data_IF_222953232446
#
_entry.id   IF_222953232446
#
_cell.length_a   1.000
_cell.length_b   1.000
_cell.length_c   1.000
_cell.angle_alpha   90.00
_cell.angle_beta   90.00
_cell.angle_gamma   90.00
#
_symmetry.space_group_name_H-M   'P 1'
#
loop_
_entity.id
_entity.type
_entity.pdbx_description
1 polymer ?
#
# COMPACT_ATOMS: atom_id res chain seq x y z
N UNK A 1 28.46 -13.37 -32.23
CA UNK A 1 28.88 -11.86 -31.30
C UNK A 1 27.29 -11.41 -31.69
N UNK A 2 26.94 -11.05 -32.59
CA UNK A 2 25.71 -9.77 -33.19
C UNK A 2 24.79 -10.30 -32.07
N UNK A 3 24.07 -11.47 -31.91
CA UNK A 3 22.88 -11.79 -31.42
C UNK A 3 22.88 -12.07 -29.64
N UNK A 4 24.41 -11.95 -28.95
CA UNK A 4 24.59 -11.36 -27.62
C UNK A 4 24.39 -10.03 -27.61
N UNK A 5 24.89 -9.40 -28.04
CA UNK A 5 24.65 -7.62 -27.75
C UNK A 5 22.90 -6.97 -28.29
N UNK A 6 22.24 -7.53 -28.86
CA UNK A 6 20.65 -7.72 -28.83
C UNK A 6 20.08 -8.17 -27.69
N UNK A 7 20.49 -9.16 -27.26
CA UNK A 7 19.76 -9.34 -25.98
C UNK A 7 20.18 -8.42 -24.49
N UNK A 8 21.35 -8.14 -24.77
CA UNK A 8 21.87 -7.56 -23.72
C UNK A 8 21.02 -5.66 -24.51
N UNK A 9 20.95 -5.48 -25.39
CA UNK A 9 20.42 -4.29 -25.61
C UNK A 9 18.99 -4.17 -25.16
N UNK A 10 18.43 -5.39 -25.20
CA UNK A 10 16.70 -5.78 -25.01
C UNK A 10 16.43 -5.53 -23.29
N UNK A 11 17.62 -6.36 -22.36
CA UNK A 11 17.60 -6.67 -21.41
C UNK A 11 17.45 -4.96 -20.46
N UNK A 12 18.39 -4.08 -21.08
CA UNK A 12 18.49 -2.86 -20.84
C UNK A 12 18.04 -1.86 -20.94
N UNK A 13 16.79 -1.80 -22.29
CA UNK A 13 15.57 -1.32 -22.14
C UNK A 13 14.48 -1.42 -21.42
N UNK A 14 14.56 -2.61 -20.88
CA UNK A 14 13.09 -2.97 -19.71
C UNK A 14 13.70 -2.50 -18.31
N UNK A 15 14.72 -2.47 -18.20
CA UNK A 15 15.06 -1.79 -16.97
C UNK A 15 15.08 -0.66 -16.82
N UNK A 16 15.43 0.14 -18.16
CA UNK A 16 15.20 1.68 -18.18
C UNK A 16 13.66 2.31 -17.97
N UNK A 17 12.63 1.60 -18.41
CA UNK A 17 11.17 1.87 -18.56
C UNK A 17 10.76 2.01 -17.17
N UNK A 18 11.47 0.81 -16.61
CA UNK A 18 10.58 1.63 -15.16
C UNK A 18 11.65 2.07 -14.18
N UNK A 19 12.84 3.01 -14.62
CA UNK A 19 13.53 3.82 -13.99
C UNK A 19 12.67 5.25 -14.44
N UNK A 20 12.59 5.30 -15.51
CA UNK A 20 11.90 6.92 -16.45
C UNK A 20 10.56 7.37 -15.89
N UNK A 21 9.96 6.39 -15.11
CA UNK A 21 8.73 6.71 -14.37
C UNK A 21 9.07 7.03 -12.64
N UNK A 22 9.84 6.79 -12.29
CA UNK A 22 10.77 7.68 -11.26
C UNK A 22 10.98 8.91 -10.61
N UNK A 23 10.91 9.66 -11.79
CA UNK A 23 11.86 10.77 -11.52
C UNK A 23 11.51 11.84 -10.55
N UNK A 24 10.62 11.65 -10.11
CA UNK A 24 9.74 12.36 -8.97
C UNK A 24 9.85 11.71 -7.85
N UNK A 25 10.13 12.75 -6.97
CA UNK A 25 10.18 12.21 -5.32
C UNK A 25 8.94 12.04 -4.67
N UNK A 26 8.04 12.79 -5.02
CA UNK A 26 6.54 11.92 -4.29
C UNK A 26 5.55 12.42 -6.00
N UNK A 27 5.02 11.38 -6.20
CA UNK A 27 3.45 12.09 -7.26
C UNK A 27 2.47 11.87 -6.78
N UNK A 28 1.59 13.30 -6.66
CA UNK A 28 0.05 13.39 -6.37
C UNK A 28 -0.61 13.39 -7.53
N UNK A 29 -1.19 12.32 -8.13
CA UNK A 29 -1.79 11.90 -8.97
C UNK A 29 -3.57 12.82 -8.18
N UNK A 30 -4.11 13.82 -9.28
CA UNK A 30 -5.60 14.12 -8.67
C UNK A 30 -6.80 12.98 -8.72
N UNK A 31 -7.24 12.61 -8.09
CA UNK A 31 -8.38 12.10 -8.10
C UNK A 31 -9.53 12.44 -8.97
N UNK A 32 -10.48 11.38 -9.11
CA UNK A 32 -11.74 12.13 -10.50
C UNK A 32 -12.90 12.88 -9.95
N UNK A 33 -13.13 14.08 -10.16
CA UNK A 33 -14.31 14.66 -9.87
C UNK A 33 -15.29 14.04 -10.33
N UNK A 34 -16.00 14.11 -9.00
CA UNK A 34 -17.67 13.50 -8.57
C UNK A 34 -18.58 13.78 -10.08
N UNK A 35 -19.21 12.77 -10.67
CA UNK A 35 -20.28 13.00 -11.62
C UNK A 35 -21.29 13.50 -11.28
N UNK A 36 -22.12 14.74 -11.61
CA UNK A 36 -22.88 15.13 -10.90
C UNK A 36 -23.31 15.41 -9.28
N UNK A 37 -23.16 17.38 -9.11
CA UNK A 37 -23.55 18.14 -8.05
C UNK A 37 -24.34 17.81 -7.01
N UNK A 38 -25.42 16.75 -7.73
CA UNK A 38 -26.86 16.99 -6.87
C UNK A 38 -27.08 16.32 -6.04
N UNK A 39 -26.10 15.66 -4.95
CA UNK A 39 -26.70 14.89 -3.68
C UNK A 39 -25.49 16.25 -2.71
N UNK A 40 -26.64 16.10 -1.44
CA UNK A 40 -26.07 16.37 -0.02
C UNK A 40 -25.59 15.44 0.16
N UNK A 41 -24.22 15.05 0.15
CA UNK A 41 -23.42 14.47 1.05
C UNK A 41 -22.94 14.44 2.05
N UNK A 42 -22.97 13.77 3.29
CA UNK A 42 -22.61 14.42 4.46
C UNK A 42 -20.83 14.76 4.29
N UNK A 43 -20.75 15.72 4.63
CA UNK A 43 -19.18 16.25 4.77
C UNK A 43 -18.44 15.26 5.69
N UNK A 44 -17.83 14.16 4.71
CA UNK A 44 -17.56 12.68 4.87
C UNK A 44 -15.85 12.58 3.93
N UNK A 45 -15.21 11.63 4.56
CA UNK A 45 -14.66 10.88 3.86
C UNK A 45 -14.98 9.51 4.07
N UNK A 46 -15.22 8.33 2.98
CA UNK A 46 -15.91 7.22 3.39
C UNK A 46 -15.62 6.10 2.13
N UNK A 47 -15.69 4.98 1.90
CA UNK A 47 -15.47 4.26 0.95
C UNK A 47 -16.47 3.17 1.13
N UNK A 48 -16.67 2.70 -0.22
CA UNK A 48 -17.77 1.86 -0.64
C UNK A 48 -16.81 0.57 -1.65
N UNK A 49 -17.32 -0.39 -1.42
CA UNK A 49 -16.63 -1.60 -2.46
C UNK A 49 -18.15 -2.24 -3.06
N UNK A 50 -17.48 -3.10 -4.37
CA UNK A 50 -18.18 -3.87 -5.20
C UNK A 50 -17.20 -4.92 -5.17
N UNK A 51 -18.24 -6.28 -5.36
CA UNK A 51 -17.24 -7.66 -5.29
C UNK A 51 -17.96 -8.45 -6.30
N UNK A 52 -16.62 -8.92 -7.42
CA UNK A 52 -17.24 -9.34 -8.60
C UNK A 52 -16.62 -10.66 -8.78
N UNK A 53 -17.13 -11.15 -9.65
CA UNK A 53 -16.27 -12.75 -10.14
C UNK A 53 -14.47 -13.10 -9.97
N UNK A 54 -14.26 -11.70 -10.42
CA UNK A 54 -12.41 -11.61 -10.50
C UNK A 54 -11.87 -10.41 -9.62
N UNK A 55 -12.51 -9.56 -9.04
CA UNK A 55 -11.54 -8.81 -8.07
C UNK A 55 -12.92 -8.18 -7.20
N UNK A 56 -12.30 -7.37 -6.29
CA UNK A 56 -12.90 -6.35 -5.52
C UNK A 56 -12.55 -5.21 -5.82
N UNK A 57 -13.39 -3.93 -6.01
CA UNK A 57 -13.40 -2.74 -6.54
C UNK A 57 -13.63 -1.92 -5.16
N UNK A 58 -13.02 -1.34 -4.89
CA UNK A 58 -13.08 -0.09 -3.38
C UNK A 58 -12.98 1.35 -4.01
N UNK A 59 -14.42 1.92 -4.03
CA UNK A 59 -14.53 3.49 -4.07
C UNK A 59 -13.99 4.12 -3.25
N UNK A 60 -13.43 5.08 -3.00
CA UNK A 60 -12.88 5.95 -2.21
C UNK A 60 -13.90 7.23 -2.29
N UNK A 61 -14.26 8.41 -1.74
CA UNK A 61 -15.04 9.20 -1.96
C UNK A 61 -14.54 10.04 -0.69
N UNK A 62 -14.52 11.65 -1.52
CA UNK A 62 -14.27 12.65 -0.64
C UNK A 62 -15.41 13.20 -0.79
N UNK A 63 -15.89 14.03 0.20
CA UNK A 63 -17.39 14.78 0.13
C UNK A 63 -16.71 16.04 1.27
N UNK A 64 -15.80 15.63 1.58
CA UNK A 64 -15.09 17.20 2.58
C UNK A 64 -14.88 18.48 1.65
N UNK A 65 -15.14 19.41 3.17
CA UNK A 65 -14.33 20.65 2.50
C UNK A 65 -13.13 20.78 1.94
N UNK A 66 -12.36 19.80 2.50
CA UNK A 66 -10.71 19.57 2.43
C UNK A 66 -10.20 18.89 1.61
N UNK A 67 -8.94 19.70 0.78
CA UNK A 67 -8.13 18.43 0.08
C UNK A 67 -7.56 17.22 1.11
N UNK A 68 -7.57 16.19 0.65
CA UNK A 68 -6.90 15.03 0.98
C UNK A 68 -6.33 14.32 0.46
N UNK A 69 -5.22 13.60 0.98
CA UNK A 69 -4.40 12.37 0.44
C UNK A 69 -4.24 11.39 0.76
N UNK A 70 -4.53 10.30 -0.40
CA UNK A 70 -4.51 8.88 0.16
C UNK A 70 -2.74 7.90 -0.33
N UNK A 71 -2.58 7.53 0.61
CA UNK A 71 -1.26 7.04 0.43
C UNK A 71 -1.78 6.09 -0.47
N UNK A 72 -0.68 5.82 -1.80
CA UNK A 72 -0.95 5.33 -2.68
C UNK A 72 0.83 4.28 -3.40
N UNK A 73 1.41 4.55 -2.55
CA UNK A 73 2.76 3.81 -3.05
C UNK A 73 2.51 2.14 -3.15
N UNK A 74 1.71 1.58 -2.12
CA UNK A 74 1.68 0.43 -2.35
C UNK A 74 0.49 -0.33 -2.81
N UNK A 75 -0.35 0.72 -3.65
CA UNK A 75 -1.30 0.43 -4.47
C UNK A 75 -1.41 -0.54 -5.91
N UNK A 76 0.27 -0.26 -6.54
CA UNK A 76 0.76 -0.93 -7.56
C UNK A 76 0.75 -2.46 -7.37
N UNK A 77 0.54 -2.96 -8.82
CA UNK A 77 0.72 -4.53 -8.48
C UNK A 77 1.44 -5.23 -8.16
N UNK A 78 2.72 -4.92 -8.37
CA UNK A 78 3.78 -5.48 -7.77
C UNK A 78 4.16 -6.02 -6.27
N UNK A 79 3.09 -4.89 -5.52
CA UNK A 79 3.19 -4.96 -3.83
C UNK A 79 1.81 -5.49 -3.79
N UNK A 80 1.06 -5.86 -3.94
CA UNK A 80 -0.43 -6.64 -3.64
C UNK A 80 -0.01 -7.70 -2.75
N UNK A 81 1.02 -9.08 -3.49
CA UNK A 81 1.28 -10.27 -2.53
C UNK A 81 1.80 -9.50 -1.74
N UNK A 82 2.34 -8.90 -1.08
CA UNK A 82 3.42 -8.60 -0.18
C UNK A 82 2.82 -8.72 1.29
N UNK A 83 3.97 -9.51 1.92
CA UNK A 83 2.98 -10.48 3.51
C UNK A 83 3.13 -9.32 5.18
N UNK A 84 3.79 -8.33 4.11
CA UNK A 84 3.58 -7.14 5.27
C UNK A 84 2.30 -6.08 4.65
N UNK A 85 1.59 -6.19 4.06
CA UNK A 85 0.27 -5.86 3.60
C UNK A 85 -0.94 -6.24 4.08
N UNK A 86 -0.64 -7.91 3.71
CA UNK A 86 -1.71 -8.56 4.91
C UNK A 86 -0.93 -9.19 6.27
N UNK A 87 -2.22 -8.39 6.90
CA UNK A 87 -1.30 -8.71 8.44
C UNK A 87 -3.14 -9.06 9.17
N UNK A 88 -2.79 -10.22 9.90
CA UNK A 88 -3.90 -10.57 10.64
C UNK A 88 -3.65 -10.90 12.66
N UNK A 89 -5.05 -10.14 12.96
CA UNK A 89 -5.33 -10.45 14.43
C UNK A 89 -6.15 -11.93 14.52
N UNK A 90 -4.98 -12.82 15.51
CA UNK A 90 -5.43 -14.04 15.62
C UNK A 90 -6.58 -14.05 16.58
N UNK A 91 -6.65 -13.24 17.43
CA UNK A 91 -7.74 -13.15 18.74
C UNK A 91 -8.89 -13.07 17.90
N UNK A 92 -8.76 -11.88 17.08
CA UNK A 92 -10.71 -11.22 16.26
C UNK A 92 -10.47 -12.05 14.75
N UNK A 93 -10.05 -12.61 14.43
CA UNK A 93 -10.05 -13.61 13.54
C UNK A 93 -10.76 -12.52 12.47
N UNK A 94 -9.41 -11.45 12.42
CA UNK A 94 -9.81 -10.45 11.43
C UNK A 94 -8.47 -10.47 10.56
N UNK A 95 -8.73 -10.57 8.81
CA UNK A 95 -7.59 -10.38 7.36
C UNK A 95 -7.72 -8.93 7.16
N UNK A 96 -6.58 -8.60 7.76
CA UNK A 96 -6.63 -6.70 6.60
C UNK A 96 -5.60 -6.67 5.69
N UNK A 97 -5.72 -6.54 4.76
CA UNK A 97 -5.00 -5.80 3.54
C UNK A 97 -4.68 -4.44 4.00
N UNK A 98 -3.51 -4.11 4.20
CA UNK A 98 -3.07 -2.68 4.91
C UNK A 98 -2.51 -1.99 4.28
N UNK A 99 -2.71 -1.09 3.52
CA UNK A 99 -2.03 -0.17 2.73
C UNK A 99 -1.40 1.30 3.47
N UNK A 100 -1.23 0.95 4.46
CA UNK A 100 -0.51 1.59 5.87
C UNK A 100 0.93 2.07 5.50
N UNK A 101 1.89 3.31 5.28
CA UNK A 101 3.03 3.34 5.15
C UNK A 101 3.53 2.77 6.05
N UNK A 102 4.50 1.87 6.20
CA UNK A 102 5.89 1.29 6.44
C UNK A 102 6.54 2.03 6.54
N UNK A 103 7.33 2.97 7.41
CA UNK A 103 8.07 4.04 7.33
C UNK A 103 9.31 3.38 6.76
N UNK A 104 10.52 4.10 5.86
CA UNK A 104 11.71 3.57 5.26
C UNK A 104 12.50 3.13 6.27
N UNK A 105 12.69 2.10 6.44
CA UNK A 105 13.88 1.42 6.21
C UNK A 105 14.87 2.42 5.99
N UNK A 106 15.67 3.19 6.59
CA UNK A 106 16.80 3.64 6.02
C UNK A 106 17.89 3.68 5.43
N UNK A 107 18.34 3.94 3.89
CA UNK A 107 19.80 4.13 3.33
C UNK A 107 19.40 4.36 1.98
N UNK A 108 20.50 5.62 1.85
CA UNK A 108 20.72 6.30 0.75
C UNK A 108 22.01 5.86 0.24
N UNK A 109 22.85 5.81 -0.48
CA UNK A 109 23.50 5.16 -1.47
C UNK A 109 24.66 4.17 -0.36
N UNK A 110 24.87 3.20 -1.59
CA UNK A 110 25.68 1.96 -1.15
C UNK A 110 24.14 0.61 -0.95
N UNK A 111 24.20 -0.06 -1.99
CA UNK A 111 22.97 -1.33 -1.24
C UNK A 111 23.31 -1.68 -0.23
N UNK A 112 22.17 -2.19 0.25
CA UNK A 112 21.07 -3.38 0.40
C UNK A 112 19.75 -3.47 0.98
N UNK A 113 18.97 -4.18 0.95
CA UNK A 113 17.62 -4.47 1.64
C UNK A 113 17.56 -4.81 2.54
N UNK A 114 16.75 -3.86 3.32
CA UNK A 114 16.30 -3.87 4.81
C UNK A 114 14.72 -4.39 4.84
N UNK A 115 14.83 -5.54 3.91
CA UNK A 115 14.27 -6.53 5.43
C UNK A 115 14.89 -7.99 4.62
N UNK A 116 15.71 -8.57 5.97
CA UNK A 116 16.53 -8.91 5.84
C UNK A 116 15.56 -10.64 5.75
N UNK A 117 15.80 -11.73 4.58
CA UNK A 117 15.52 -12.50 4.03
C UNK A 117 13.73 -12.54 3.07
N UNK A 118 14.50 -12.94 1.40
CA UNK A 118 13.32 -13.16 0.45
C UNK A 118 12.41 -12.32 0.01
N UNK A 119 12.04 -11.06 0.78
CA UNK A 119 10.90 -10.18 -0.30
C UNK A 119 11.02 -9.06 -0.28
N UNK A 120 11.50 -8.19 -0.33
CA UNK A 120 11.44 -7.01 -0.54
C UNK A 120 10.49 -6.31 -1.27
N UNK A 121 10.07 -4.91 -0.33
CA UNK A 121 8.44 -4.25 -1.46
C UNK A 121 9.46 -3.44 -2.19
N UNK A 122 10.40 -2.72 -2.06
CA UNK A 122 11.00 -1.77 -3.14
C UNK A 122 12.17 -1.92 -3.04
N UNK A 123 13.25 -2.05 -4.21
CA UNK A 123 14.40 -2.36 -4.89
C UNK A 123 15.19 -0.88 -4.60
N UNK A 124 16.33 -0.40 -4.45
CA UNK A 124 17.36 0.38 -4.54
C UNK A 124 16.87 1.72 -4.44
N UNK A 125 17.46 2.30 -3.07
CA UNK A 125 18.29 3.46 -2.98
C UNK A 125 17.30 4.86 -3.11
N UNK A 126 15.99 4.57 -2.79
CA UNK A 126 14.75 5.99 -3.12
C UNK A 126 13.86 5.85 -2.39
N UNK A 127 13.31 6.57 -1.49
CA UNK A 127 12.44 6.71 -0.60
C UNK A 127 10.89 7.31 -1.88
N UNK A 128 9.69 6.73 -1.96
CA UNK A 128 9.06 7.40 -2.92
C UNK A 128 7.58 6.84 -2.47
N UNK A 129 7.44 8.30 -1.87
CA UNK A 129 5.84 8.46 -1.55
C UNK A 129 4.95 8.69 -2.52
N UNK A 130 4.21 7.87 -2.54
CA UNK A 130 3.19 8.56 -3.65
C UNK A 130 1.55 8.20 -3.30
N UNK A 131 1.43 9.94 -3.35
CA UNK A 131 -0.56 10.13 -3.22
C UNK A 131 -1.34 10.07 -3.86
N UNK A 132 -2.41 9.73 -4.00
CA UNK A 132 -3.70 10.16 -4.59
C UNK A 132 -4.45 11.67 -4.16
N UNK A 133 -4.32 12.99 -4.26
CA UNK A 133 -4.95 13.77 -4.32
C UNK A 133 -6.09 13.81 -4.23
N UNK A 134 -7.37 13.71 -3.34
CA UNK A 134 -8.47 13.72 -3.46
C UNK A 134 -9.09 15.77 -2.80
N UNK A 135 -9.11 16.08 -4.38
CA UNK A 135 -9.98 17.09 -3.91
C UNK A 135 -11.40 17.37 -3.11
N UNK A 136 -11.67 18.38 -3.17
CA UNK A 136 -13.70 18.83 -2.29
C UNK A 136 -14.40 17.24 -3.83
N UNK A 137 -15.09 17.05 -3.27
CA UNK A 137 -16.19 15.92 -4.16
C UNK A 137 -15.50 15.48 -5.49
N UNK A 138 -14.69 14.85 -5.13
CA UNK A 138 -13.63 13.90 -5.89
C UNK A 138 -13.87 12.13 -5.35
N UNK A 139 -13.61 11.10 -5.84
CA UNK A 139 -14.02 9.89 -6.02
C UNK A 139 -12.50 9.22 -6.85
N UNK A 140 -12.00 7.91 -6.46
CA UNK A 140 -10.68 7.47 -7.28
C UNK A 140 -11.80 5.58 -6.59
N UNK A 141 -11.85 5.09 -7.92
CA UNK A 141 -11.69 3.86 -7.70
C UNK A 141 -10.66 2.89 -7.76
N UNK A 142 -10.13 1.89 -7.04
CA UNK A 142 -9.14 1.19 -6.91
C UNK A 142 -9.74 -0.34 -7.20
N UNK A 143 -9.54 -1.41 -8.39
CA UNK A 143 -9.95 -2.79 -8.44
C UNK A 143 -8.71 -3.51 -7.64
N UNK A 144 -9.24 -4.53 -7.22
CA UNK A 144 -8.18 -5.28 -6.62
C UNK A 144 -8.48 -6.69 -7.41
N UNK A 145 -7.86 -7.22 -7.86
CA UNK A 145 -8.15 -8.55 -8.44
C UNK A 145 -7.35 -9.81 -8.20
N UNK A 146 -8.65 -10.49 -7.56
CA UNK A 146 -8.41 -11.78 -6.80
C UNK A 146 -6.62 -12.59 -7.04
N UNK A 147 -6.57 -12.58 -8.52
CA UNK A 147 -5.43 -13.07 -8.80
C UNK A 147 -4.13 -12.13 -8.28
N UNK A 148 -4.41 -11.17 -7.94
CA UNK A 148 -2.85 -9.96 -7.48
C UNK A 148 -2.91 -10.73 -5.69
N UNK A 149 -3.96 -10.17 -5.27
CA UNK A 149 -3.92 -10.01 -3.79
C UNK A 149 -3.96 -11.82 -3.36
N UNK A 150 -3.70 -12.66 -4.42
CA UNK A 150 -3.51 -14.14 -3.80
C UNK A 150 -2.82 -14.83 -4.42
N UNK A 151 -1.85 -14.36 -5.40
CA UNK A 151 -0.98 -15.00 -6.38
C UNK A 151 -0.53 -16.02 -6.01
N UNK A 152 0.60 -15.89 -4.74
CA UNK A 152 1.44 -16.33 -3.69
C UNK A 152 1.26 -17.40 -2.84
N UNK A 153 -0.19 -17.77 -3.10
CA UNK A 153 -0.89 -18.99 -1.89
C UNK A 153 -0.41 -19.27 -1.57
N UNK A 154 0.73 -20.34 -2.29
CA UNK A 154 1.59 -21.80 -2.12
C UNK A 154 2.70 -22.09 -1.39
N UNK A 155 3.60 -20.50 -1.14
CA UNK A 155 5.13 -20.72 -1.17
C UNK A 155 5.56 -20.15 0.29
N UNK A 156 4.31 -19.69 1.41
CA UNK A 156 4.54 -20.07 2.74
C UNK A 156 3.35 -18.94 3.40
N UNK A 157 3.05 -19.69 4.66
CA UNK A 157 2.47 -19.21 5.74
C UNK A 157 2.10 -18.12 6.04
N UNK A 158 3.47 -16.91 5.82
CA UNK A 158 3.59 -15.58 6.51
C UNK A 158 2.44 -14.71 6.07
N UNK A 159 1.91 -14.74 7.07
CA UNK A 159 0.99 -13.33 7.24
C UNK A 159 1.55 -12.76 8.60
N UNK A 160 1.61 -11.21 8.59
CA UNK A 160 2.23 -10.68 9.15
C UNK A 160 1.19 -10.78 10.74
N UNK A 161 1.60 -10.82 11.76
CA UNK A 161 0.51 -10.84 13.24
C UNK A 161 -0.14 -9.23 12.65
N UNK A 162 -0.81 -9.01 13.50
CA UNK A 162 -1.54 -7.29 13.60
C UNK A 162 -0.80 -7.05 14.47
N UNK A 163 -0.14 -5.25 14.06
CA UNK A 163 0.84 -4.62 14.86
C UNK A 163 0.68 -3.45 14.73
N UNK A 164 0.37 -2.32 15.77
CA UNK A 164 0.78 -0.38 15.18
C UNK A 164 1.44 -0.32 14.46
N UNK A 165 1.54 -0.05 13.25
CA UNK A 165 2.31 0.70 12.49
C UNK A 165 2.72 1.75 13.16
N UNK A 166 2.10 2.48 13.74
CA UNK A 166 2.87 4.18 14.24
C UNK A 166 3.88 4.00 15.13
N UNK A 167 4.30 2.81 15.89
CA UNK A 167 5.08 2.46 16.65
C UNK A 167 6.35 2.36 16.19
N UNK A 168 6.68 1.94 14.90
CA UNK A 168 7.40 2.06 13.76
C UNK A 168 8.11 2.80 13.83
N UNK A 169 9.47 3.15 13.67
CA UNK A 169 10.22 4.19 13.23
C UNK A 169 11.57 3.39 12.39
N UNK A 170 12.13 4.93 11.98
CA UNK A 170 13.43 4.22 11.06
C UNK A 170 14.59 3.22 11.63
N UNK A 171 14.05 2.75 12.98
CA UNK A 171 15.21 2.13 13.64
C UNK A 171 14.87 0.74 14.29
N UNK A 172 13.50 0.38 13.89
CA UNK A 172 12.31 -0.37 14.39
C UNK A 172 13.08 -1.73 13.48
N UNK A 173 12.94 -2.90 14.08
CA UNK A 173 13.55 -3.94 13.31
C UNK A 173 12.54 -5.01 13.22
N UNK A 174 11.82 -5.57 12.25
CA UNK A 174 10.84 -6.39 12.58
C UNK A 174 11.31 -7.77 13.06
N UNK A 175 10.26 -8.12 14.24
CA UNK A 175 11.02 -9.16 14.85
C UNK A 175 11.01 -10.25 14.56
N UNK A 176 11.40 -11.58 14.99
CA UNK A 176 11.05 -13.19 13.91
C UNK A 176 9.67 -13.17 14.51
N UNK A 177 9.17 -12.81 15.68
CA UNK A 177 7.99 -12.85 16.05
C UNK A 177 6.75 -12.71 14.97
N UNK A 178 7.53 -11.51 14.65
CA UNK A 178 6.07 -10.96 13.58
C UNK A 178 5.40 -11.19 12.18
N UNK A 179 5.82 -12.33 12.06
CA UNK A 179 4.90 -13.50 11.29
C UNK A 179 4.26 -14.54 12.10
N UNK A 180 2.97 -14.85 11.26
CA UNK A 180 2.52 -16.94 12.18
C UNK A 180 2.98 -17.31 10.93
N UNK A 181 3.26 -18.28 11.28
CA UNK A 181 3.30 -19.49 10.33
C UNK A 181 1.50 -20.40 10.26
N UNK A 182 0.79 -19.93 11.44
CA UNK A 182 -0.17 -20.58 11.57
C UNK A 182 -0.95 -21.04 10.24
N UNK A 183 -1.61 -22.04 9.81
CA UNK A 183 -2.80 -21.85 8.53
C UNK A 183 -3.69 -21.34 9.41
N UNK A 184 -4.12 -20.22 8.78
CA UNK A 184 -5.56 -19.60 9.09
C UNK A 184 -6.46 -20.51 8.45
N UNK A 185 -7.71 -20.86 9.26
CA UNK A 185 -8.94 -21.80 8.25
C UNK A 185 -10.22 -21.16 9.03
N UNK A 186 -11.08 -21.01 8.08
CA UNK A 186 -12.82 -21.48 8.75
C UNK A 186 -12.50 -19.67 8.29
N UNK A 187 -13.80 -18.81 8.44
CA UNK A 187 -14.39 -17.63 8.17
C UNK A 187 -13.79 -16.91 8.84
N UNK A 188 -13.52 -15.64 8.44
CA UNK A 188 -12.62 -14.59 8.57
C UNK A 188 -13.14 -13.19 8.81
N UNK A 189 -13.14 -12.45 9.29
CA UNK A 189 -13.93 -10.56 8.57
C UNK A 189 -12.59 -10.18 8.17
N UNK A 190 -12.75 -9.65 6.42
CA UNK A 190 -11.79 -8.98 5.98
C UNK A 190 -12.03 -7.56 5.59
N UNK A 191 -10.65 -6.53 5.97
CA UNK A 191 -10.50 -5.37 5.57
C UNK A 191 -9.51 -4.60 4.68
N UNK A 192 -9.64 -3.40 4.02
CA UNK A 192 -8.94 -2.81 3.30
C UNK A 192 -8.66 -2.05 4.63
N UNK A 193 -7.14 -1.66 4.93
CA UNK A 193 -6.74 -0.25 5.53
C UNK A 193 -6.04 0.94 5.02
N UNK A 194 -6.42 1.77 4.62
CA UNK A 194 -5.86 3.12 3.63
C UNK A 194 -5.43 4.26 4.27
N UNK A 195 -3.98 4.49 4.28
CA UNK A 195 -3.54 6.02 5.10
C UNK A 195 -4.02 7.61 4.40
N UNK A 196 -4.32 8.63 5.17
CA UNK A 196 -5.55 9.57 4.95
C UNK A 196 -4.43 10.66 5.52
N UNK A 197 -4.09 11.60 4.62
CA UNK A 197 -3.43 12.97 5.09
C UNK A 197 -4.17 13.88 5.44
N UNK A 198 -3.91 14.86 5.72
CA UNK A 198 -4.42 16.14 5.48
C UNK A 198 -3.21 17.10 5.07
N UNK A 199 -2.07 17.14 5.13
CA UNK A 199 -0.85 17.89 4.84
C UNK A 199 0.08 16.56 4.52
N UNK A 200 0.77 16.39 3.21
CA UNK A 200 2.14 15.27 2.71
C UNK A 200 3.61 16.51 2.28
N UNK A 201 3.28 17.39 2.97
CA UNK A 201 4.34 18.49 2.40
C UNK A 201 5.80 17.89 2.71
N UNK A 202 5.77 17.34 4.02
CA UNK A 202 7.42 17.02 4.21
C UNK A 202 7.46 15.52 3.85
N UNK A 203 6.77 14.69 3.32
CA UNK A 203 6.68 13.46 2.60
C UNK A 203 6.81 13.50 1.39
N UNK A 204 6.57 14.70 0.34
CA UNK A 204 6.88 14.92 -1.09
C UNK A 204 7.99 15.62 -1.05
N UNK A 205 8.77 16.76 -0.08
CA UNK A 205 10.00 17.09 0.12
C UNK A 205 11.49 16.54 0.12
N UNK A 206 12.35 16.26 -1.04
CA UNK A 206 13.35 15.20 -0.80
C UNK A 206 14.34 15.15 0.67
N UNK A 207 14.73 17.03 0.57
CA UNK A 207 15.16 17.84 1.73
C UNK A 207 14.54 17.33 3.00
N UNK A 208 13.47 16.89 3.32
CA UNK A 208 12.69 17.14 4.93
C UNK A 208 13.28 15.60 5.12
N UNK A 209 13.43 14.51 4.55
CA UNK A 209 13.74 13.28 4.87
C UNK A 209 15.25 13.67 5.79
N UNK A 210 15.84 14.45 5.26
CA UNK A 210 17.76 14.45 5.95
C UNK A 210 18.02 15.79 6.64
N UNK A 211 17.27 17.09 6.49
CA UNK A 211 17.19 18.01 7.25
C UNK A 211 16.34 18.38 8.51
N UNK A 212 15.29 17.08 8.07
CA UNK A 212 13.86 17.49 9.06
C UNK A 212 13.60 15.94 9.46
N UNK A 213 14.33 15.11 9.66
CA UNK A 213 13.59 14.41 9.90
C UNK A 213 12.84 13.53 11.30
N UNK A 214 13.19 14.64 12.49
CA UNK A 214 11.82 14.02 13.43
C UNK A 214 10.77 15.25 12.94
N UNK A 215 10.25 16.08 12.18
CA UNK A 215 8.99 16.26 11.36
C UNK A 215 8.47 15.56 10.38
N UNK A 216 9.39 15.13 9.92
CA UNK A 216 9.52 13.92 8.37
C UNK A 216 8.78 12.70 9.28
N UNK A 217 9.16 11.96 10.67
CA UNK A 217 8.53 10.97 10.96
C UNK A 217 7.30 10.91 11.66
N UNK A 218 7.51 12.63 12.40
CA UNK A 218 6.14 12.77 12.75
C UNK A 218 4.83 12.60 11.61
N UNK A 219 5.32 13.25 10.48
CA UNK A 219 4.41 13.21 9.24
C UNK A 219 4.01 12.16 8.92
N UNK A 220 5.10 11.66 8.63
CA UNK A 220 4.48 9.73 8.54
C UNK A 220 3.87 9.25 9.39
N UNK A 221 3.32 9.07 10.28
CA UNK A 221 2.72 9.02 11.51
C UNK A 221 1.10 9.35 11.77
N UNK A 222 1.20 10.72 11.02
CA UNK A 222 0.05 11.79 11.13
C UNK A 222 -1.27 11.21 10.49
N UNK A 223 -1.51 10.30 9.95
CA UNK A 223 -2.23 9.72 9.16
C UNK A 223 -3.52 9.68 10.09
N UNK A 224 -4.87 9.24 9.72
CA UNK A 224 -5.99 8.61 9.67
C UNK A 224 -6.23 7.48 8.82
N UNK A 225 -6.83 6.26 9.63
CA UNK A 225 -6.99 5.05 8.83
C UNK A 225 -8.34 4.77 8.54
N UNK A 226 -8.71 5.10 7.04
CA UNK A 226 -9.51 4.45 6.50
C UNK A 226 -9.98 2.98 6.19
N UNK A 227 -10.61 2.37 7.03
CA UNK A 227 -11.28 1.30 6.76
C UNK A 227 -12.44 0.66 6.40
N UNK A 228 -12.42 -0.34 5.63
CA UNK A 228 -13.30 -0.51 4.51
C UNK A 228 -13.74 -2.05 4.88
N UNK A 229 -14.59 -2.43 5.69
CA UNK A 229 -15.03 -3.52 5.49
C UNK A 229 -15.88 -4.43 4.60
N UNK A 230 -15.19 -5.77 4.14
CA UNK A 230 -15.84 -6.61 2.81
C UNK A 230 -16.23 -7.59 3.55
N UNK A 231 -17.20 -7.79 3.00
CA UNK A 231 -17.50 -9.55 2.84
C UNK A 231 -17.43 -10.15 1.35
N UNK A 232 -16.24 -10.76 1.82
CA UNK A 232 -16.49 -11.90 0.54
C UNK A 232 -17.14 -13.01 0.53
N UNK A 233 -17.98 -13.35 -0.32
CA UNK A 233 -19.04 -14.12 -0.70
C UNK A 233 -18.36 -15.37 -1.22
N UNK A 234 -17.88 -15.26 -2.59
CA UNK A 234 -17.26 -15.98 -3.32
C UNK A 234 -16.23 -17.19 -3.27
N UNK A 235 -15.82 -16.69 -1.86
CA UNK A 235 -14.35 -17.86 -1.03
C UNK A 235 -15.44 -17.58 0.07
N UNK A 236 -15.91 -18.83 0.42
CA UNK A 236 -16.01 -19.52 1.68
C UNK A 236 -14.55 -19.74 1.94
N UNK A 237 -13.54 -19.28 2.52
CA UNK A 237 -11.83 -19.48 2.41
C UNK A 237 -12.18 -20.30 2.88
N UNK A 238 -11.82 -21.49 2.56
CA UNK A 238 -10.91 -22.67 3.25
C UNK A 238 -9.30 -21.63 2.84
N UNK A 239 -9.18 -20.98 4.06
CA UNK A 239 -7.61 -20.95 4.26
C UNK A 239 -7.11 -22.37 4.25
N UNK A 240 -6.50 -22.63 3.15
CA UNK A 240 -5.76 -24.12 2.85
C UNK A 240 -6.93 -25.68 3.00
N UNK A 241 -6.74 -26.03 1.67
CA UNK A 241 -6.69 -27.62 1.61
C UNK A 241 -5.50 -28.16 2.67
#
# INVERSE_FOLDING_TARGET
MKNIVIILLLLFSSVATAQIERGEYCLCKAADKLSSLNKYYPDSLYATYKEDTAAITVTIVNTTKDTLYIFSSYLQQQFLGSKYLHRFDLNKRHYKLSFLPIIPYVFTKYSDVVITTDEAIVSNQQIVYNFVKFLPNSSKEVEFKYSDLFRNKNKNNNVSKDYNIKLLNKNSKVPKKFYTTCKLSGKYNFSFEFAVYKSVDLLCKQTAYYMQEYDFDKQTKSFKVLTVPVIVNKYNYPLLK
#
